data_IF_128988352054
#
_entry.id   IF_128988352054
#
_cell.length_a   1.000
_cell.length_b   1.000
_cell.length_c   1.000
_cell.angle_alpha   90.00
_cell.angle_beta   90.00
_cell.angle_gamma   90.00
#
_symmetry.space_group_name_H-M   'P 1'
#
loop_
_entity.id
_entity.type
_entity.pdbx_description
1 polymer ?
#
# COMPACT_ATOMS: atom_id res chain seq x y z
N UNK A 1 7.89 -27.15 -7.06
CA UNK A 1 7.66 -25.94 -6.46
C UNK A 1 7.17 -25.87 -4.82
N UNK A 2 7.85 -24.69 -4.50
CA UNK A 2 7.70 -23.86 -3.08
C UNK A 2 6.69 -24.07 -2.30
N UNK A 3 6.39 -24.51 -0.89
CA UNK A 3 5.24 -24.59 -0.05
C UNK A 3 4.64 -23.36 0.02
N UNK A 4 5.01 -22.42 -1.11
CA UNK A 4 4.77 -21.12 -0.93
C UNK A 4 3.42 -20.87 -2.06
N UNK A 5 3.97 -21.34 -3.02
CA UNK A 5 3.58 -21.41 -4.53
C UNK A 5 2.26 -22.73 -4.64
N UNK A 6 2.76 -23.58 -3.75
CA UNK A 6 1.48 -24.21 -3.73
C UNK A 6 -0.02 -23.38 -2.93
N UNK A 7 0.75 -23.20 -1.88
CA UNK A 7 -0.35 -22.38 -1.33
C UNK A 7 -1.28 -21.38 -2.14
N UNK A 8 -0.62 -20.67 -2.29
CA UNK A 8 -0.56 -19.35 -3.57
C UNK A 8 -1.97 -20.18 -4.34
N UNK A 9 -1.96 -21.33 -5.23
CA UNK A 9 -2.78 -21.54 -6.01
C UNK A 9 -3.78 -22.10 -5.29
N UNK A 10 -3.54 -22.74 -4.41
CA UNK A 10 -4.53 -23.09 -3.62
C UNK A 10 -5.70 -22.00 -3.05
N UNK A 11 -5.35 -20.85 -2.28
CA UNK A 11 -5.70 -19.89 -2.51
C UNK A 11 -6.63 -19.16 -3.47
N UNK A 12 -6.16 -19.17 -4.87
CA UNK A 12 -6.64 -19.02 -5.92
C UNK A 12 -8.11 -19.66 -6.54
N UNK A 13 -7.50 -21.04 -6.51
CA UNK A 13 -8.43 -22.16 -7.03
C UNK A 13 -9.45 -22.31 -6.05
N UNK A 14 -9.64 -21.97 -4.93
CA UNK A 14 -11.20 -21.30 -3.71
C UNK A 14 -11.78 -20.27 -4.11
N UNK A 15 -11.04 -19.30 -4.50
CA UNK A 15 -11.81 -17.94 -5.09
C UNK A 15 -13.06 -18.04 -6.12
N UNK A 16 -13.94 -17.51 -6.08
CA UNK A 16 -14.95 -17.32 -7.14
C UNK A 16 -14.04 -16.36 -8.01
N UNK A 17 -14.61 -16.95 -9.40
CA UNK A 17 -15.01 -16.44 -10.79
C UNK A 17 -14.51 -15.09 -11.04
N UNK A 18 -15.16 -14.37 -10.27
CA UNK A 18 -15.29 -13.17 -10.59
C UNK A 18 -14.13 -12.49 -9.90
N UNK A 19 -13.51 -12.85 -8.81
CA UNK A 19 -12.36 -12.60 -7.50
C UNK A 19 -11.00 -12.71 -8.50
N UNK A 20 -10.92 -13.86 -9.20
CA UNK A 20 -9.98 -14.35 -9.73
C UNK A 20 -9.20 -13.36 -10.81
N UNK A 21 -9.96 -12.31 -11.61
CA UNK A 21 -9.64 -11.22 -12.34
C UNK A 21 -8.80 -10.46 -11.79
N UNK A 22 -9.86 -9.96 -10.36
CA UNK A 22 -9.11 -8.79 -9.84
C UNK A 22 -7.34 -9.25 -9.54
N UNK A 23 -7.63 -10.79 -8.77
CA UNK A 23 -6.08 -11.37 -8.26
C UNK A 23 -5.07 -11.25 -8.94
N UNK A 24 -5.46 -11.86 -10.48
CA UNK A 24 -4.51 -11.55 -11.37
C UNK A 24 -4.22 -9.86 -11.51
N UNK A 25 -5.18 -8.83 -11.84
CA UNK A 25 -4.61 -7.33 -11.93
C UNK A 25 -3.48 -6.87 -10.58
N UNK A 26 -3.90 -7.72 -9.56
CA UNK A 26 -3.06 -7.49 -8.28
C UNK A 26 -2.01 -7.85 -8.88
N UNK A 27 -1.94 -9.07 -8.97
CA UNK A 27 0.17 -9.77 -9.58
C UNK A 27 0.59 -8.97 -10.59
N UNK A 28 -0.24 -8.94 -11.56
CA UNK A 28 0.13 -7.76 -12.44
C UNK A 28 0.50 -5.86 -12.06
N UNK A 29 0.11 -5.59 -11.29
CA UNK A 29 0.49 -4.58 -10.42
C UNK A 29 1.84 -4.50 -9.82
N UNK A 30 1.46 -5.72 -8.69
CA UNK A 30 2.93 -6.34 -8.26
C UNK A 30 4.06 -6.33 -8.93
N UNK A 31 3.89 -6.72 -9.97
CA UNK A 31 5.70 -6.90 -10.93
C UNK A 31 6.09 -5.83 -11.70
N UNK A 32 4.69 -4.60 -11.97
CA UNK A 32 4.82 -3.68 -12.33
C UNK A 32 5.75 -2.40 -11.65
N UNK A 33 4.94 -2.91 -10.17
CA UNK A 33 5.65 -1.86 -9.05
C UNK A 33 6.86 -2.08 -8.06
N UNK A 34 7.25 -3.38 -9.08
CA UNK A 34 8.80 -3.40 -8.68
C UNK A 34 9.48 -2.46 -9.25
N UNK A 35 9.96 -2.04 -8.53
CA UNK A 35 10.96 -0.87 -8.87
C UNK A 35 11.96 -1.45 -9.86
N UNK A 36 12.33 -1.15 -11.07
CA UNK A 36 13.49 -1.56 -11.70
C UNK A 36 14.81 -1.10 -11.20
N UNK A 37 14.83 0.22 -10.45
CA UNK A 37 15.75 0.66 -9.54
C UNK A 37 15.19 1.79 -8.51
N UNK A 38 16.06 0.98 -7.21
CA UNK A 38 15.90 1.50 -6.06
C UNK A 38 15.89 3.19 -5.62
N UNK A 39 16.08 3.62 -6.56
CA UNK A 39 15.98 5.38 -6.28
C UNK A 39 14.50 5.89 -7.16
N UNK A 40 13.61 4.93 -8.20
CA UNK A 40 12.71 5.15 -8.48
C UNK A 40 11.91 4.96 -7.33
N UNK A 41 11.98 4.15 -6.09
CA UNK A 41 10.54 4.26 -5.32
C UNK A 41 10.83 5.29 -4.31
N UNK A 42 12.37 5.78 -3.71
CA UNK A 42 12.78 6.66 -3.26
C UNK A 42 12.27 7.90 -3.54
N UNK A 43 12.57 8.35 -4.68
CA UNK A 43 11.40 9.29 -5.54
C UNK A 43 10.03 9.88 -5.40
N UNK A 44 9.25 8.85 -5.80
CA UNK A 44 8.05 8.18 -5.21
C UNK A 44 7.33 8.30 -3.82
N UNK A 45 8.05 7.50 -2.99
CA UNK A 45 8.08 7.78 -1.65
C UNK A 45 8.40 9.54 -1.01
N UNK A 46 8.82 10.36 -2.02
CA UNK A 46 9.72 11.60 -1.39
C UNK A 46 8.40 12.69 -2.02
N UNK A 47 8.02 12.45 -3.04
CA UNK A 47 7.12 13.08 -3.90
C UNK A 47 5.26 12.61 -3.21
N UNK A 48 5.12 11.82 -2.81
CA UNK A 48 4.21 11.27 -2.17
C UNK A 48 3.61 12.05 -0.59
N UNK A 49 5.29 11.84 0.08
CA UNK A 49 5.48 12.73 1.29
C UNK A 49 5.24 14.27 1.52
N UNK A 50 5.76 14.46 0.35
CA UNK A 50 5.49 16.12 -0.14
C UNK A 50 4.29 16.75 -0.75
N UNK A 51 3.59 15.97 -0.83
CA UNK A 51 2.16 16.58 -1.65
C UNK A 51 0.95 16.04 -0.04
N UNK A 52 1.12 15.01 0.64
CA UNK A 52 1.11 14.86 2.20
C UNK A 52 1.04 16.18 2.91
N UNK A 53 2.25 16.72 2.88
CA UNK A 53 2.45 17.96 4.08
C UNK A 53 1.86 18.64 3.59
N UNK A 54 2.19 19.52 2.05
CA UNK A 54 1.46 20.19 1.25
C UNK A 54 -0.31 20.76 1.27
N UNK A 55 -0.99 19.23 1.06
CA UNK A 55 -2.60 19.29 1.40
C UNK A 55 -2.66 19.24 3.30
N UNK A 56 -1.74 18.87 3.99
CA UNK A 56 -1.72 19.12 5.73
C UNK A 56 -1.78 20.38 6.29
N UNK A 57 -0.68 21.61 5.08
CA UNK A 57 -0.64 22.77 5.48
C UNK A 57 -1.67 23.90 4.67
N UNK A 58 -2.57 23.03 3.73
CA UNK A 58 -3.65 23.75 3.13
C UNK A 58 -5.09 23.68 4.10
N UNK A 59 -4.75 22.47 4.50
CA UNK A 59 -6.14 22.24 5.62
C UNK A 59 -6.04 22.51 7.09
N UNK A 60 -4.92 23.39 7.43
CA UNK A 60 -4.35 23.68 8.58
C UNK A 60 -4.17 22.92 9.61
N UNK A 61 -3.99 21.41 9.08
CA UNK A 61 -3.53 20.63 9.90
C UNK A 61 -2.53 20.84 10.20
N UNK A 62 -1.86 20.37 12.00
CA UNK A 62 -0.97 21.14 12.71
C UNK A 62 -0.37 19.23 13.17
N UNK A 63 1.18 19.26 13.62
CA UNK A 63 1.87 18.31 13.88
C UNK A 63 0.66 17.92 15.33
N UNK A 64 0.51 18.89 15.87
CA UNK A 64 0.04 18.43 16.87
C UNK A 64 -1.38 17.63 16.69
N UNK A 65 -2.00 17.77 15.76
CA UNK A 65 -3.67 17.17 15.27
C UNK A 65 -2.69 15.58 14.76
N UNK A 66 -1.90 15.62 14.08
CA UNK A 66 -1.26 14.66 13.46
C UNK A 66 -0.84 13.36 14.82
N UNK A 67 -0.25 14.20 16.05
CA UNK A 67 0.19 13.42 17.06
C UNK A 67 -1.05 13.39 17.80
N UNK A 68 -2.19 13.65 17.98
CA UNK A 68 -3.32 13.59 18.43
C UNK A 68 -4.03 12.39 17.67
N UNK A 69 -4.09 12.19 16.97
CA UNK A 69 -4.72 11.09 15.93
C UNK A 69 -3.76 9.57 15.86
N UNK A 70 -2.61 9.68 15.94
CA UNK A 70 -1.58 8.58 16.02
C UNK A 70 -2.12 8.75 17.43
N UNK A 71 -1.77 8.74 18.63
CA UNK A 71 -2.08 8.63 20.24
C UNK A 71 -3.52 8.00 20.22
N UNK A 72 -4.66 8.70 19.76
CA UNK A 72 -5.92 8.09 19.69
C UNK A 72 -5.89 6.63 19.11
N UNK A 73 -5.52 6.92 18.08
CA UNK A 73 -5.31 4.71 16.98
C UNK A 73 -4.36 4.21 17.68
N UNK A 74 -3.35 4.38 18.34
CA UNK A 74 -2.87 3.57 19.11
C UNK A 74 -3.16 3.15 20.98
N UNK A 75 -4.01 4.30 21.13
CA UNK A 75 -4.61 4.05 22.56
C UNK A 75 -6.33 2.81 21.68
N UNK A 76 -6.65 2.69 21.04
CA UNK A 76 -7.42 1.86 20.47
C UNK A 76 -8.51 2.93 20.31
N UNK A 77 -8.83 4.03 20.05
CA UNK A 77 -9.90 5.02 19.84
C UNK A 77 -10.19 4.80 18.51
#
# INVERSE_FOLDING_TARGET
MTNLEQTIMLEISTLPKTRRADVLAFIRYLKLSIPSDQIELEERFDKALKSIRARAKEMNITQEDIDAEIRAVREGR
#
